data_IF_075221299375
#
_entry.id   IF_075221299375
#
_cell.length_a   1.000
_cell.length_b   1.000
_cell.length_c   1.000
_cell.angle_alpha   90.00
_cell.angle_beta   90.00
_cell.angle_gamma   90.00
#
_symmetry.space_group_name_H-M   'P 1'
#
loop_
_entity.id
_entity.type
_entity.pdbx_description
1 polymer ?
#
# COMPACT_ATOMS: atom_id res chain seq x y z
N UNK A 1 7.73 3.77 25.57
CA UNK A 1 7.63 5.28 25.81
C UNK A 1 7.23 5.68 24.87
N UNK A 2 8.42 5.85 23.50
CA UNK A 2 8.05 6.41 22.54
C UNK A 2 6.96 6.43 21.59
N UNK A 3 6.30 4.81 21.86
CA UNK A 3 5.62 4.60 21.11
C UNK A 3 4.25 4.91 21.70
N UNK A 4 4.06 4.82 22.76
CA UNK A 4 2.53 5.66 23.86
C UNK A 4 2.47 6.82 23.26
N UNK A 5 3.58 7.79 23.26
CA UNK A 5 3.99 9.04 22.79
C UNK A 5 3.23 9.21 21.30
N UNK A 6 4.00 8.20 20.35
CA UNK A 6 3.21 8.64 19.04
C UNK A 6 1.96 8.46 18.95
N UNK A 7 1.23 7.34 19.73
CA UNK A 7 -0.32 7.14 19.98
C UNK A 7 -1.32 7.98 19.95
N UNK A 8 -0.47 8.91 21.16
CA UNK A 8 -1.31 10.04 21.79
C UNK A 8 -1.34 11.46 20.31
N UNK A 9 -0.44 11.44 20.28
CA UNK A 9 -0.07 12.40 19.31
C UNK A 9 -0.74 12.65 18.26
N UNK A 10 -1.32 11.00 17.56
CA UNK A 10 -2.12 10.74 16.71
C UNK A 10 -3.48 10.50 16.77
N UNK A 11 -4.01 10.30 18.04
CA UNK A 11 -5.16 10.45 18.98
C UNK A 11 -5.48 11.86 18.57
N UNK A 12 -4.61 12.78 19.47
CA UNK A 12 -4.76 14.18 19.68
C UNK A 12 -5.24 15.22 18.40
N UNK A 13 -4.70 14.59 16.56
CA UNK A 13 -4.93 15.26 16.01
C UNK A 13 -6.18 14.49 15.13
N UNK A 14 -6.75 13.35 15.90
CA UNK A 14 -7.95 12.74 14.97
C UNK A 14 -9.10 13.80 14.86
N UNK A 15 -9.22 14.87 15.54
CA UNK A 15 -10.52 15.45 15.89
C UNK A 15 -10.12 16.50 14.42
N UNK A 16 -8.75 17.26 14.76
CA UNK A 16 -8.13 17.90 13.76
C UNK A 16 -8.14 17.92 12.14
N UNK A 17 -7.74 16.37 11.89
CA UNK A 17 -8.33 15.90 11.01
C UNK A 17 -9.68 15.63 10.59
N UNK A 18 -10.40 15.43 10.80
CA UNK A 18 -12.10 15.76 10.73
C UNK A 18 -12.28 17.26 10.27
N UNK A 19 -11.84 18.06 10.90
CA UNK A 19 -11.79 19.51 10.81
C UNK A 19 -11.53 19.57 9.14
N UNK A 20 -10.31 19.30 9.23
CA UNK A 20 -9.47 19.51 7.90
C UNK A 20 -10.12 18.50 6.62
N UNK A 21 -10.55 17.67 6.88
CA UNK A 21 -11.20 16.92 5.75
C UNK A 21 -12.75 17.44 5.66
N UNK A 22 -13.32 17.66 6.45
CA UNK A 22 -14.84 18.81 6.22
C UNK A 22 -14.56 19.98 5.39
N UNK A 23 -13.45 20.79 6.16
CA UNK A 23 -13.18 21.97 4.84
C UNK A 23 -12.53 21.90 3.63
N UNK A 24 -11.77 20.60 3.20
CA UNK A 24 -11.41 20.40 2.02
C UNK A 24 -13.13 19.91 0.96
N UNK A 25 -13.55 19.16 1.83
CA UNK A 25 -14.55 18.95 0.98
C UNK A 25 -15.65 19.92 0.97
N UNK A 26 -15.83 21.07 1.89
CA UNK A 26 -16.51 21.96 1.26
C UNK A 26 -16.30 23.28 0.01
N UNK A 27 -14.85 23.42 0.54
CA UNK A 27 -13.94 23.94 -0.39
C UNK A 27 -13.28 23.45 -1.97
N UNK A 28 -14.22 22.34 -2.35
CA UNK A 28 -13.53 21.48 -3.59
C UNK A 28 -14.83 21.04 -4.24
N UNK A 29 -15.97 21.44 -3.21
CA UNK A 29 -17.78 21.88 -4.19
C UNK A 29 -17.86 22.23 -5.28
N UNK A 30 -18.38 21.87 -6.33
CA UNK A 30 -18.46 22.95 -7.51
C UNK A 30 -19.75 24.15 -7.32
N UNK A 31 -20.57 23.81 -6.13
CA UNK A 31 -21.36 24.83 -5.51
C UNK A 31 -20.55 26.03 -4.69
N UNK A 32 -19.82 26.14 -4.36
CA UNK A 32 -18.88 26.81 -3.44
C UNK A 32 -18.17 27.75 -4.28
N UNK A 33 -18.62 28.60 -4.20
CA UNK A 33 -17.58 29.81 -5.32
C UNK A 33 -16.34 30.18 -4.80
N UNK A 34 -15.62 29.55 -3.61
CA UNK A 34 -14.74 30.14 -2.80
C UNK A 34 -13.38 28.99 -3.67
N UNK A 35 -14.39 27.91 -4.59
CA UNK A 35 -13.47 26.51 -4.79
C UNK A 35 -13.07 27.06 -6.03
N UNK A 36 -13.44 28.47 -6.70
CA UNK A 36 -12.75 28.08 -7.98
C UNK A 36 -11.36 29.53 -7.96
N UNK A 37 -11.43 30.28 -6.28
CA UNK A 37 -10.59 31.02 -6.01
C UNK A 37 -9.14 30.54 -6.08
N UNK A 38 -7.80 31.03 -6.14
CA UNK A 38 -6.22 30.75 -5.97
C UNK A 38 -6.03 30.23 -4.61
N UNK A 39 -6.79 30.78 -3.60
CA UNK A 39 -6.77 31.06 -2.26
C UNK A 39 -7.38 29.62 -1.50
N UNK A 40 -8.91 29.54 -2.12
CA UNK A 40 -9.62 28.34 -1.61
C UNK A 40 -9.54 27.01 -2.06
N UNK A 41 -8.17 27.04 -3.37
CA UNK A 41 -7.38 25.56 -3.74
C UNK A 41 -6.74 25.69 -2.76
N UNK A 42 -5.40 26.66 -2.40
CA UNK A 42 -4.68 26.75 -1.67
C UNK A 42 -5.08 26.19 -0.06
N UNK A 43 -6.54 26.72 0.43
CA UNK A 43 -6.69 25.90 1.45
C UNK A 43 -7.31 24.48 1.53
N UNK A 44 -7.60 24.36 0.17
CA UNK A 44 -8.30 23.01 0.50
C UNK A 44 -6.98 22.13 0.01
N UNK A 45 -6.16 22.53 -0.78
CA UNK A 45 -4.71 21.27 -0.44
C UNK A 45 -4.15 21.43 0.72
N UNK A 46 -3.87 22.44 1.60
CA UNK A 46 -2.90 22.58 2.80
C UNK A 46 -4.01 21.13 3.55
N UNK A 47 -5.18 21.25 3.63
CA UNK A 47 -6.08 20.52 4.33
C UNK A 47 -5.71 19.07 3.52
N UNK A 48 -5.65 19.18 2.90
CA UNK A 48 -5.57 17.17 1.98
C UNK A 48 -4.09 17.01 2.92
N UNK A 49 -3.24 18.21 1.98
CA UNK A 49 -1.50 17.76 2.91
C UNK A 49 -1.81 17.40 4.54
N UNK A 50 -2.52 17.78 5.19
CA UNK A 50 -2.71 17.33 6.47
C UNK A 50 -2.93 16.72 6.72
N UNK A 51 -4.20 16.15 6.51
CA UNK A 51 -5.14 15.03 6.70
C UNK A 51 -4.52 13.62 6.11
N UNK A 52 -3.52 13.76 5.15
CA UNK A 52 -2.73 12.62 4.16
C UNK A 52 -1.50 12.39 4.88
N UNK A 53 -1.00 13.20 5.40
CA UNK A 53 0.27 13.18 6.79
C UNK A 53 0.32 13.11 7.96
N UNK A 54 -1.05 13.18 8.49
CA UNK A 54 -1.20 12.57 9.65
C UNK A 54 -2.30 11.26 10.28
N UNK A 55 -2.20 10.99 8.60
CA UNK A 55 -3.53 9.61 8.82
C UNK A 55 -2.55 8.27 9.49
N UNK A 56 -3.16 7.32 9.83
CA UNK A 56 -2.64 6.42 9.99
C UNK A 56 -2.73 5.19 8.60
N UNK A 57 -1.61 5.50 7.99
CA UNK A 57 -1.46 4.13 6.88
C UNK A 57 -1.51 2.73 7.07
N UNK A 58 -2.03 2.10 7.28
CA UNK A 58 -2.25 0.13 7.59
C UNK A 58 -1.48 -0.14 6.43
N UNK A 59 -0.61 -1.52 6.63
CA UNK A 59 0.33 -1.80 5.95
C UNK A 59 -0.87 -2.34 4.70
N UNK A 60 0.28 -2.02 3.53
CA UNK A 60 -0.31 -1.84 2.00
C UNK A 60 0.32 -3.72 1.50
N UNK A 61 -1.20 -3.75 1.12
CA UNK A 61 -1.05 -5.17 0.02
C UNK A 61 -0.11 -5.06 -0.84
N UNK A 62 0.46 -6.42 -1.04
CA UNK A 62 0.85 -6.92 -2.56
C UNK A 62 -0.12 -6.31 -3.66
N UNK A 63 -1.22 -7.00 -3.69
CA UNK A 63 -2.43 -6.54 -4.66
C UNK A 63 -1.69 -6.86 -6.06
N UNK A 64 -1.41 -8.31 -6.02
CA UNK A 64 -0.88 -8.84 -7.09
C UNK A 64 -1.95 -9.66 -7.63
N UNK A 65 -2.52 -9.01 -8.67
CA UNK A 65 -3.79 -10.17 -9.01
C UNK A 65 -3.45 -11.40 -10.10
N UNK A 66 -2.75 -10.80 -10.95
CA UNK A 66 -2.82 -11.60 -12.27
C UNK A 66 -0.83 -11.26 -12.53
N UNK A 67 -0.65 -12.09 -13.54
CA UNK A 67 0.70 -11.56 -14.58
C UNK A 67 0.45 -12.29 -15.86
N UNK A 68 0.75 -11.56 -16.64
CA UNK A 68 0.90 -12.09 -17.70
C UNK A 68 2.07 -12.88 -18.17
N UNK A 69 2.38 -14.53 -18.80
CA UNK A 69 3.29 -15.21 -19.41
C UNK A 69 2.63 -15.51 -20.34
N UNK A 70 4.03 -15.62 -21.95
CA UNK A 70 3.69 -16.31 -23.09
C UNK A 70 2.39 -16.39 -23.27
N UNK A 71 1.42 -14.96 -23.16
CA UNK A 71 0.60 -14.15 -23.90
C UNK A 71 -0.71 -14.83 -23.10
N UNK A 72 -0.57 -15.50 -22.11
CA UNK A 72 -1.82 -16.18 -21.54
C UNK A 72 -1.84 -15.54 -19.70
N UNK A 73 -3.01 -14.69 -19.79
CA UNK A 73 -3.32 -14.25 -17.77
C UNK A 73 -3.12 -15.64 -17.09
N UNK A 74 -2.33 -15.77 -15.98
CA UNK A 74 -2.12 -16.45 -15.09
C UNK A 74 -2.68 -15.55 -13.73
N UNK A 75 -3.73 -16.57 -12.81
CA UNK A 75 -3.85 -15.28 -11.44
C UNK A 75 -2.68 -15.78 -10.34
N UNK A 76 -2.49 -14.98 -9.66
CA UNK A 76 -1.70 -14.71 -8.57
C UNK A 76 -2.42 -14.95 -6.86
N UNK A 77 -2.26 -16.23 -6.32
CA UNK A 77 -2.55 -16.11 -5.09
C UNK A 77 -1.23 -15.64 -4.19
N UNK A 78 -1.52 -15.04 -3.05
CA UNK A 78 -1.04 -14.62 -2.21
C UNK A 78 -0.94 -15.55 -0.96
N UNK A 79 -0.21 -16.75 -0.44
CA UNK A 79 -0.39 -17.38 0.52
C UNK A 79 0.72 -17.28 2.01
N UNK A 80 0.43 -17.19 3.15
CA UNK A 80 1.44 -17.25 4.11
C UNK A 80 1.77 -18.45 4.50
N UNK A 81 3.46 -18.53 4.21
CA UNK A 81 3.62 -20.01 4.40
C UNK A 81 4.00 -20.33 6.12
N UNK A 82 4.43 -19.19 6.31
CA UNK A 82 5.37 -19.53 7.69
C UNK A 82 4.95 -17.87 8.26
N UNK A 83 4.55 -17.86 9.58
CA UNK A 83 4.29 -17.16 10.61
C UNK A 83 5.09 -16.74 11.83
N UNK A 84 5.78 -15.83 12.01
CA UNK A 84 6.57 -15.16 13.81
C UNK A 84 6.29 -13.60 13.62
N UNK A 85 6.73 -14.30 15.37
CA UNK A 85 5.89 -12.87 15.70
C UNK A 85 6.47 -11.06 15.24
N UNK A 86 7.97 -11.37 14.58
CA UNK A 86 8.03 -10.50 13.95
C UNK A 86 8.36 -10.68 12.47
N UNK A 87 8.45 -11.73 11.57
CA UNK A 87 8.29 -11.92 10.31
C UNK A 87 7.29 -12.70 9.67
N UNK A 88 7.13 -12.76 8.64
CA UNK A 88 5.83 -13.56 7.93
C UNK A 88 6.68 -14.56 6.43
N UNK A 89 6.52 -15.45 6.21
CA UNK A 89 7.09 -15.50 5.07
C UNK A 89 6.25 -16.14 3.77
N UNK A 90 6.04 -15.17 2.85
CA UNK A 90 4.88 -15.46 1.66
C UNK A 90 4.86 -15.90 0.93
N UNK A 91 4.09 -16.69 -0.02
CA UNK A 91 4.54 -17.18 -1.33
C UNK A 91 3.44 -16.93 -2.31
N UNK A 92 3.97 -16.27 -3.07
CA UNK A 92 3.66 -16.21 -4.42
C UNK A 92 2.72 -17.36 -5.43
N UNK A 93 1.92 -17.40 -5.52
CA UNK A 93 1.71 -18.95 -6.42
C UNK A 93 0.73 -18.37 -7.60
N UNK A 94 1.09 -19.30 -8.71
CA UNK A 94 0.59 -19.17 -10.04
C UNK A 94 -0.63 -20.15 -9.73
N UNK A 95 -1.67 -19.66 -10.60
CA UNK A 95 -3.08 -20.67 -10.76
C UNK A 95 -3.45 -20.44 -12.39
N UNK A 96 -3.21 -21.61 -12.97
CA UNK A 96 -2.44 -22.45 -13.32
C UNK A 96 -1.08 -22.82 -13.45
N UNK A 97 -0.46 -23.14 -12.20
CA UNK A 97 0.81 -23.10 -12.04
C UNK A 97 1.73 -23.84 -13.60
N UNK A 98 2.68 -23.74 -13.66
CA UNK A 98 3.42 -24.14 -14.97
C UNK A 98 3.49 -25.71 -14.90
N UNK A 99 3.15 -26.15 -16.30
CA UNK A 99 3.00 -27.22 -16.87
C UNK A 99 4.16 -27.82 -17.40
N UNK A 100 4.52 -29.13 -16.95
CA UNK A 100 5.66 -29.33 -17.54
C UNK A 100 7.11 -29.13 -17.51
N UNK A 101 7.19 -27.96 -16.09
CA UNK A 101 8.51 -27.48 -16.24
C UNK A 101 7.94 -27.17 -13.96
N UNK A 102 9.32 -27.38 -13.46
CA UNK A 102 9.13 -27.05 -12.33
C UNK A 102 10.23 -25.50 -12.32
N UNK A 103 9.73 -25.02 -11.66
CA UNK A 103 10.56 -23.37 -11.44
C UNK A 103 11.26 -23.33 -10.43
N UNK A 104 12.85 -22.74 -10.47
CA UNK A 104 13.35 -22.91 -9.32
C UNK A 104 12.48 -21.52 -8.31
N UNK A 105 12.85 -22.12 -7.00
CA UNK A 105 12.45 -21.60 -5.89
C UNK A 105 13.07 -19.99 -5.81
N UNK A 106 12.84 -19.34 -5.58
CA UNK A 106 13.27 -17.62 -5.11
C UNK A 106 13.08 -16.71 -3.91
N UNK A 107 13.86 -16.47 -3.00
CA UNK A 107 13.41 -16.13 -1.57
C UNK A 107 14.15 -14.16 -2.01
N UNK A 108 12.57 -13.46 -1.60
CA UNK A 108 12.96 -12.08 -1.77
C UNK A 108 13.36 -11.61 -0.42
N UNK A 109 14.16 -11.16 0.11
CA UNK A 109 14.43 -10.35 1.13
C UNK A 109 14.49 -8.84 1.25
N UNK A 110 13.15 -8.71 1.98
CA UNK A 110 12.76 -7.01 1.68
C UNK A 110 13.97 -6.05 2.55
N UNK A 111 14.29 -5.43 2.00
CA UNK A 111 15.69 -3.93 2.90
C UNK A 111 14.90 -4.16 4.12
N UNK A 112 15.50 -3.74 5.51
CA UNK A 112 15.17 -2.80 6.62
C UNK A 112 15.02 -1.71 6.45
N UNK A 113 15.53 -1.35 5.21
CA UNK A 113 14.96 0.62 5.38
C UNK A 113 13.86 1.34 4.03
N UNK A 114 13.43 0.00 3.78
CA UNK A 114 11.37 -0.19 3.30
C UNK A 114 10.96 -0.36 4.53
N UNK A 115 9.81 0.57 4.57
CA UNK A 115 8.98 0.35 5.96
C UNK A 115 7.96 -1.20 5.66
N UNK A 116 7.82 -1.68 4.67
CA UNK A 116 6.89 -2.54 4.07
C UNK A 116 7.75 -3.43 2.73
N UNK A 117 7.16 -4.75 3.08
CA UNK A 117 7.95 -5.90 1.69
C UNK A 117 6.93 -5.17 0.37
N UNK A 118 5.89 -4.49 0.42
CA UNK A 118 5.35 -4.46 -0.65
C UNK A 118 5.96 -3.17 -1.42
N UNK A 119 7.00 -2.58 -0.87
CA UNK A 119 8.15 -2.17 -1.79
C UNK A 119 9.04 -2.63 -3.04
N UNK A 120 8.45 -3.96 -2.69
CA UNK A 120 9.06 -5.07 -3.83
C UNK A 120 7.87 -5.38 -5.05
N UNK A 121 6.98 -4.99 -4.71
CA UNK A 121 5.81 -5.49 -5.55
C UNK A 121 6.15 -5.96 -7.07
N UNK A 122 6.99 -4.80 -7.78
CA UNK A 122 7.17 -4.94 -8.70
C UNK A 122 8.45 -6.07 -9.14
N UNK A 123 9.21 -6.23 -8.53
CA UNK A 123 10.19 -7.14 -8.71
C UNK A 123 9.43 -8.25 -8.40
N UNK A 124 8.74 -8.49 -7.26
CA UNK A 124 7.87 -10.16 -7.14
C UNK A 124 6.91 -9.97 -8.52
N UNK A 125 6.34 -9.43 -9.26
CA UNK A 125 5.77 -9.50 -10.62
C UNK A 125 6.89 -9.72 -11.15
N UNK A 126 8.03 -9.28 -11.46
CA UNK A 126 8.40 -9.95 -12.36
C UNK A 126 9.18 -11.05 -12.56
N UNK A 127 9.50 -11.52 -11.22
CA UNK A 127 10.17 -12.66 -10.81
C UNK A 127 9.21 -14.08 -10.98
N UNK A 128 8.26 -13.61 -10.58
CA UNK A 128 6.86 -14.63 -10.50
C UNK A 128 6.67 -15.40 -11.85
N UNK A 129 7.13 -14.60 -12.61
CA UNK A 129 6.87 -15.00 -14.21
C UNK A 129 7.86 -16.36 -14.71
N UNK A 130 9.18 -16.52 -13.69
CA UNK A 130 9.91 -17.88 -14.09
C UNK A 130 10.49 -18.40 -12.73
N UNK A 131 9.76 -18.11 -11.79
CA UNK A 131 10.07 -18.38 -10.58
C UNK A 131 9.29 -19.24 -9.25
N UNK A 132 9.37 -19.76 -8.27
CA UNK A 132 8.03 -19.89 -7.46
C UNK A 132 9.56 -18.67 -6.36
N UNK A 133 7.95 -17.64 -5.94
CA UNK A 133 8.71 -16.84 -5.36
C UNK A 133 8.31 -16.77 -4.00
N UNK A 134 9.02 -16.24 -2.97
CA UNK A 134 8.66 -16.38 -1.53
C UNK A 134 9.22 -15.17 -0.99
#
# INVERSE_FOLDING_TARGET
>A
MLYNFHEMQHAALAPWRMVANANQRILSTPFNPLSYTQSGKAIAAACEIFSDTTKRRGHPEFDIQDVEIDGKTQVITEESVLEHPFCSLKRFHRSPGPVGRTDPKLLIVAPMSGHFATLLRGTVQQMVKNHDVY
#
